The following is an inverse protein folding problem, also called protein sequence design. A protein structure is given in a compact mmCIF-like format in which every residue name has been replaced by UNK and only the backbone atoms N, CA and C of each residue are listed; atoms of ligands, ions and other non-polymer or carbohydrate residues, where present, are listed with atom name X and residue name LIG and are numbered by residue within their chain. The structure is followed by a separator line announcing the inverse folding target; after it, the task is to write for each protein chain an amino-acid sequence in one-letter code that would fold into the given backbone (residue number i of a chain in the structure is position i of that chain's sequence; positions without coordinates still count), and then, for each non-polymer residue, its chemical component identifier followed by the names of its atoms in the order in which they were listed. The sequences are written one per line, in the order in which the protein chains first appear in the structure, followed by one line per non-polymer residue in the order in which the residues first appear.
data_IF_747543747990
#
_entry.id   IF_747543747990
#
_cell.length_a   1.000
_cell.length_b   1.000
_cell.length_c   1.000
_cell.angle_alpha   90.00
_cell.angle_beta   90.00
_cell.angle_gamma   90.00
#
_symmetry.space_group_name_H-M   'P 1'
#
loop_
_entity.id
_entity.type
_entity.pdbx_description
1 polymer ?
#
# COMPACT_ATOMS: atom_id res chain seq x y z
N UNK A 1 -4.34 4.72 -10.98
CA UNK A 1 -4.58 6.13 -11.46
C UNK A 1 -5.58 6.52 -9.68
N UNK A 2 -6.60 5.88 -10.16
CA UNK A 2 -6.95 6.91 -8.99
C UNK A 2 -6.06 6.55 -7.44
N UNK A 3 -5.70 5.59 -6.95
CA UNK A 3 -4.60 5.61 -6.04
C UNK A 3 -3.80 6.58 -6.03
N UNK A 4 -2.62 6.70 -7.22
CA UNK A 4 -1.79 7.70 -7.46
C UNK A 4 -2.26 9.42 -7.12
N UNK A 5 -3.27 9.52 -7.53
CA UNK A 5 -3.98 10.95 -7.29
C UNK A 5 -4.17 10.91 -6.02
N UNK A 6 -4.75 9.85 -4.70
CA UNK A 6 -4.55 10.22 -3.84
C UNK A 6 -2.95 10.51 -2.87
N UNK A 7 -2.32 9.33 -3.21
CA UNK A 7 -0.92 9.88 -2.62
C UNK A 7 -0.23 10.89 -2.98
N UNK A 8 -0.75 11.75 -4.42
CA UNK A 8 -0.12 12.91 -4.49
C UNK A 8 -0.88 13.60 -3.21
N UNK A 9 -1.74 13.78 -3.28
CA UNK A 9 -2.54 14.55 -2.31
C UNK A 9 -2.69 14.26 -0.83
N UNK A 10 -1.91 12.92 -0.13
CA UNK A 10 -1.64 12.59 1.14
C UNK A 10 -0.13 13.10 1.07
N UNK A 11 0.70 13.14 -0.24
CA UNK A 11 2.10 13.54 -0.15
C UNK A 11 2.05 15.57 -0.12
N UNK A 12 1.08 16.31 -0.28
CA UNK A 12 0.76 17.43 -0.44
C UNK A 12 0.20 18.43 1.65
N UNK A 13 -0.57 17.22 1.69
CA UNK A 13 -0.94 17.21 2.85
C UNK A 13 0.07 17.63 3.69
N UNK A 14 0.31 15.95 3.52
CA UNK A 14 2.02 15.89 4.90
C UNK A 14 3.21 16.92 4.52
N UNK A 15 3.29 17.13 3.53
CA UNK A 15 4.22 18.65 3.14
C UNK A 15 3.59 19.52 3.99
N UNK A 16 2.42 20.12 4.10
CA UNK A 16 1.97 21.73 4.75
C UNK A 16 1.71 20.95 6.16
N UNK A 17 1.83 19.74 6.89
CA UNK A 17 1.73 19.44 8.49
C UNK A 17 2.87 19.35 8.96
N UNK A 18 3.50 18.21 8.39
CA UNK A 18 4.43 17.68 8.83
C UNK A 18 5.77 17.77 8.13
N UNK A 19 6.10 18.41 7.16
CA UNK A 19 7.44 19.67 6.47
C UNK A 19 7.22 18.29 5.25
N UNK A 20 7.98 19.02 4.39
CA UNK A 20 9.20 18.18 3.26
C UNK A 20 9.73 17.08 3.45
N UNK A 21 10.61 16.82 4.30
CA UNK A 21 11.37 15.16 4.37
C UNK A 21 10.08 14.69 4.48
N UNK A 22 9.27 14.22 5.63
CA UNK A 22 8.18 13.75 5.99
C UNK A 22 7.39 13.35 4.79
N UNK A 23 6.79 13.73 4.14
CA UNK A 23 6.34 13.40 2.52
C UNK A 23 7.25 13.01 1.33
N UNK A 24 8.35 13.14 1.25
CA UNK A 24 9.52 12.73 0.46
C UNK A 24 9.55 11.24 1.02
N UNK A 25 9.39 11.19 1.85
CA UNK A 25 9.48 9.58 2.82
C UNK A 25 8.40 8.92 2.61
N UNK A 26 6.91 8.96 3.22
CA UNK A 26 5.99 8.90 2.75
C UNK A 26 5.60 8.76 1.40
N UNK A 27 6.11 9.26 0.16
CA UNK A 27 5.95 9.37 -1.12
C UNK A 27 6.67 8.35 -1.61
N UNK A 28 7.81 8.17 -1.42
CA UNK A 28 8.84 7.24 -1.85
C UNK A 28 8.19 6.10 -1.59
N UNK A 29 8.11 5.69 -0.48
CA UNK A 29 7.28 4.12 0.16
C UNK A 29 6.31 3.65 -0.74
N UNK A 30 5.48 4.76 -1.00
CA UNK A 30 4.14 4.74 -2.18
C UNK A 30 4.26 4.25 -3.19
N UNK A 31 5.62 5.29 -3.58
CA UNK A 31 6.08 5.01 -4.93
C UNK A 31 6.77 3.62 -5.53
N UNK A 32 7.51 3.26 -4.20
CA UNK A 32 8.26 1.86 -4.46
C UNK A 32 6.95 0.69 -4.09
N UNK A 33 5.88 0.74 -3.12
CA UNK A 33 4.80 -0.30 -2.88
C UNK A 33 4.15 -0.52 -4.03
N UNK A 34 3.45 0.95 -4.27
CA UNK A 34 2.55 0.52 -5.56
C UNK A 34 2.89 0.14 -7.21
N UNK A 35 3.81 0.82 -7.44
CA UNK A 35 4.07 0.76 -8.56
C UNK A 35 5.86 0.08 -8.95
N UNK A 36 6.70 0.63 -7.97
CA UNK A 36 8.37 -0.05 -8.33
C UNK A 36 8.93 -1.38 -8.44
N UNK A 37 8.00 -2.27 -7.12
CA UNK A 37 8.61 -3.42 -6.68
C UNK A 37 7.60 -4.34 -7.25
N UNK A 38 6.20 -4.12 -7.21
CA UNK A 38 5.39 -5.13 -7.76
C UNK A 38 4.97 -5.40 -9.33
N UNK A 39 5.87 -4.02 -9.88
CA UNK A 39 6.34 -4.49 -11.19
C UNK A 39 7.85 -5.45 -11.66
N UNK A 40 8.76 -5.06 -10.92
CA UNK A 40 9.87 -5.68 -10.89
C UNK A 40 9.45 -7.26 -10.72
N UNK A 41 8.33 -7.98 -9.52
CA UNK A 41 8.47 -9.08 -9.23
C UNK A 41 7.79 -9.52 -10.37
N UNK A 42 6.53 -8.76 -10.83
CA UNK A 42 6.26 -9.11 -12.07
C UNK A 42 6.86 -9.71 -13.45
N UNK A 43 8.06 -8.89 -13.69
CA UNK A 43 8.43 -9.18 -15.01
C UNK A 43 9.84 -10.04 -14.99
N UNK A 44 9.68 -11.11 -13.21
CA UNK A 44 10.82 -11.82 -13.02
C UNK A 44 9.96 -13.78 -13.39
N UNK A 45 8.23 -13.06 -12.57
CA UNK A 45 8.12 -14.48 -12.86
C UNK A 45 6.73 -14.62 -13.56
N UNK A 46 6.57 -13.47 -14.46
CA UNK A 46 5.69 -13.61 -15.81
C UNK A 46 4.47 -14.79 -15.80
N UNK A 47 4.17 -14.81 -14.49
CA UNK A 47 2.67 -15.81 -14.34
C UNK A 47 1.91 -15.52 -15.41
N UNK A 48 0.94 -15.81 -15.78
CA UNK A 48 0.01 -16.51 -16.77
C UNK A 48 -1.54 -16.02 -15.54
N UNK A 49 -2.42 -15.46 -15.85
CA UNK A 49 -3.48 -14.98 -15.08
C UNK A 49 -4.88 -16.55 -15.34
N UNK A 50 -5.88 -16.46 -14.86
CA UNK A 50 -6.52 -17.44 -14.70
C UNK A 50 -7.42 -17.18 -15.82
N UNK A 51 -8.12 -18.25 -16.80
CA UNK A 51 -8.23 -18.47 -17.85
C UNK A 51 -9.73 -18.13 -18.02
N UNK A 52 -10.92 -18.16 -16.83
CA UNK A 52 -12.38 -18.01 -16.73
C UNK A 52 -12.24 -15.96 -16.13
N UNK A 53 -11.81 -15.22 -16.58
CA UNK A 53 -12.18 -13.72 -16.11
C UNK A 53 -13.19 -13.01 -16.40
N UNK A 54 -14.05 -12.59 -15.82
CA UNK A 54 -15.21 -11.96 -15.58
C UNK A 54 -14.70 -10.82 -16.11
N UNK A 55 -13.57 -10.38 -16.17
CA UNK A 55 -13.24 -9.03 -16.90
C UNK A 55 -12.11 -8.89 -18.28
N UNK A 56 -11.69 -8.84 -19.47
CA UNK A 56 -10.78 -8.43 -19.99
C UNK A 56 -9.64 -7.61 -18.91
N UNK A 57 -8.36 -8.40 -18.83
CA UNK A 57 -7.52 -7.92 -18.50
C UNK A 57 -5.87 -8.56 -19.24
N UNK A 58 -4.85 -7.44 -19.58
CA UNK A 58 -3.67 -7.76 -19.89
C UNK A 58 -2.83 -8.18 -18.65
N UNK A 59 -1.82 -8.65 -19.62
CA UNK A 59 -0.30 -8.50 -18.54
C UNK A 59 -0.47 -9.64 -17.50
N UNK A 60 0.69 -9.88 -16.80
CA UNK A 60 0.86 -11.41 -16.21
C UNK A 60 0.20 -11.30 -14.73
N UNK A 61 -0.21 -11.92 -13.42
CA UNK A 61 -0.71 -11.71 -12.47
C UNK A 61 0.17 -11.78 -11.50
N UNK A 62 1.06 -12.29 -11.11
CA UNK A 62 1.59 -12.03 -9.84
C UNK A 62 2.70 -11.02 -10.31
N UNK A 63 2.99 -10.51 -8.82
CA UNK A 63 2.15 -10.53 -7.88
C UNK A 63 0.48 -9.04 -8.06
N UNK A 64 -0.42 -9.48 -7.26
CA UNK A 64 -1.76 -8.55 -7.79
C UNK A 64 -1.20 -6.92 -7.19
N UNK A 65 -0.93 -6.08 -8.52
CA UNK A 65 -0.84 -4.68 -8.23
C UNK A 65 -2.00 -4.28 -7.61
N UNK A 66 -3.18 -4.41 -7.44
CA UNK A 66 -4.35 -3.94 -6.99
C UNK A 66 -4.31 -4.24 -5.26
N UNK A 67 -3.65 -5.25 -4.96
CA UNK A 67 -3.60 -5.64 -3.31
C UNK A 67 -2.25 -5.18 -3.06
N UNK A 68 -1.07 -5.10 -4.12
CA UNK A 68 0.32 -3.84 -3.45
C UNK A 68 -0.39 -3.07 -3.11
N UNK A 69 -0.89 -2.09 -3.91
CA UNK A 69 -0.85 -0.39 -4.43
C UNK A 69 -1.98 -0.40 -2.92
N UNK A 70 -3.19 -0.98 -3.06
CA UNK A 70 -4.43 -0.99 -1.97
C UNK A 70 -3.18 -1.00 -0.39
N UNK A 71 -2.59 -2.09 -0.31
CA UNK A 71 -1.91 -2.18 1.34
C UNK A 71 -0.85 -1.06 1.16
N UNK A 72 0.16 -0.75 0.41
CA UNK A 72 0.78 0.65 0.33
C UNK A 72 -0.01 1.66 0.98
N UNK A 73 -1.10 2.30 -0.15
CA UNK A 73 -1.34 3.61 -0.15
C UNK A 73 -2.49 3.33 1.40
N UNK A 74 -3.31 2.76 1.48
CA UNK A 74 -4.12 2.16 3.34
C UNK A 74 -3.42 2.17 4.03
N UNK A 75 -2.58 1.10 4.10
CA UNK A 75 -1.73 0.80 4.91
C UNK A 75 -1.10 1.40 5.49
N UNK A 76 -0.12 2.52 5.02
CA UNK A 76 0.74 3.61 5.01
C UNK A 76 0.07 4.92 5.68
N UNK A 77 -0.94 5.36 5.11
CA UNK A 77 -2.24 6.06 5.75
C UNK A 77 -2.52 5.99 7.28
N UNK A 78 -3.24 4.68 7.14
CA UNK A 78 -3.66 4.48 8.59
C UNK A 78 -2.83 4.43 9.91
N UNK A 79 -1.58 4.07 9.12
CA UNK A 79 -0.51 3.78 10.00
C UNK A 79 0.00 5.14 10.45
N UNK A 80 0.11 6.27 10.00
CA UNK A 80 0.26 7.50 9.44
C UNK A 80 -0.77 8.60 10.73
N UNK A 81 -1.60 8.53 10.40
CA UNK A 81 -2.55 8.88 11.55
C UNK A 81 -2.53 8.30 12.30
N UNK A 82 -2.73 6.81 12.88
CA UNK A 82 -2.89 6.35 14.29
C UNK A 82 -1.42 6.74 14.75
N UNK A 83 0.02 6.98 14.23
CA UNK A 83 0.94 7.11 15.19
C UNK A 83 0.92 9.10 15.18
N UNK A 84 0.59 9.56 14.37
CA UNK A 84 1.06 10.91 14.17
C UNK A 84 0.27 12.09 14.28
N UNK A 85 -1.32 11.79 14.03
CA UNK A 85 -2.18 12.71 14.75
C UNK A 85 -3.84 11.98 15.25
N UNK A 86 -3.65 10.91 15.46
CA UNK A 86 -4.84 10.17 16.94
C UNK A 86 -4.31 9.81 17.76
N UNK A 87 -5.14 10.78 19.01
CA UNK A 87 -4.80 10.53 20.25
C UNK A 87 -5.65 9.53 20.83
N UNK A 88 -6.94 9.39 20.54
CA UNK A 88 -7.95 8.40 21.23
C UNK A 88 -7.52 7.26 20.62
N UNK A 89 -8.05 6.25 21.54
CA UNK A 89 -7.20 4.74 21.50
C UNK A 89 -8.62 3.97 20.20
N UNK A 90 -9.56 4.36 20.77
CA UNK A 90 -10.62 3.41 20.19
C UNK A 90 -10.63 4.29 18.49
N UNK A 91 -10.13 5.52 17.99
CA UNK A 91 -9.94 6.03 16.99
C UNK A 91 -9.20 5.21 16.18
N UNK A 92 -8.05 4.88 16.97
CA UNK A 92 -6.57 4.16 16.33
C UNK A 92 -7.43 2.92 15.32
N UNK A 93 -7.97 2.13 16.59
CA UNK A 93 -8.60 0.86 16.61
C UNK A 93 -9.80 0.90 15.12
N UNK A 94 -10.72 2.32 14.96
CA UNK A 94 -11.57 2.41 13.75
C UNK A 94 -11.20 2.58 12.81
N UNK A 95 -9.84 3.36 12.54
CA UNK A 95 -9.10 3.47 11.51
C UNK A 95 -8.16 2.33 11.15
N UNK A 96 -7.75 1.30 11.99
CA UNK A 96 -7.03 0.14 11.35
C UNK A 96 -7.88 -1.09 11.01
N UNK A 97 -8.98 -1.17 11.52
CA UNK A 97 -10.22 -2.12 11.18
C UNK A 97 -10.78 -1.93 10.08
N UNK A 98 -11.00 -0.27 9.50
CA UNK A 98 -11.36 0.15 8.70
C UNK A 98 -10.36 0.07 7.14
N UNK A 99 -9.40 0.52 7.10
CA UNK A 99 -8.13 0.50 6.56
C UNK A 99 -7.53 -1.25 6.34
N UNK A 100 -8.05 -2.36 7.35
CA UNK A 100 -7.63 -3.81 7.02
C UNK A 100 -8.90 -4.29 5.97
N UNK A 101 -10.48 -3.68 6.52
CA UNK A 101 -11.43 -4.44 6.08
C UNK A 101 -11.30 -3.54 4.11
N UNK A 102 -11.25 -2.55 3.77
CA UNK A 102 -10.79 -2.32 2.67
C UNK A 102 -9.84 -2.77 2.19
N UNK A 103 -8.94 -3.28 2.39
CA UNK A 103 -7.38 -3.56 1.82
C UNK A 103 -7.96 -5.27 2.28
N UNK A 104 -8.79 -6.01 2.72
CA UNK A 104 -9.39 -7.20 2.59
C UNK A 104 -9.84 -7.50 1.27
N UNK A 105 -11.07 -6.65 1.09
CA UNK A 105 -12.46 -6.19 -0.32
C UNK A 105 -12.00 -6.04 -0.97
N UNK A 106 -10.71 -5.35 -1.56
CA UNK A 106 -10.26 -4.82 -2.88
C UNK A 106 -9.33 -6.36 -3.09
N UNK A 107 -8.76 -6.77 -2.18
CA UNK A 107 -8.27 -8.57 -2.31
C UNK A 107 -9.24 -9.75 -2.90
N UNK A 108 -9.80 -9.31 -2.11
CA UNK A 108 -10.93 -10.21 -2.53
C UNK A 108 -11.43 -10.13 -3.92
N UNK A 109 -12.26 -8.95 -4.19
CA UNK A 109 -12.77 -8.48 -5.80
C UNK A 109 -12.11 -8.73 -6.81
N UNK A 110 -10.42 -9.29 -6.04
CA UNK A 110 -9.34 -9.68 -7.59
C UNK A 110 -10.14 -11.20 -7.36
N UNK A 111 -9.72 -11.87 -6.90
CA UNK A 111 -10.09 -13.58 -6.69
C UNK A 111 -11.56 -13.44 -7.30
N UNK A 112 -12.23 -12.91 -6.50
CA UNK A 112 -13.63 -13.22 -7.20
C UNK A 112 -13.70 -12.56 -8.91
N UNK A 113 -13.27 -11.29 -9.62
CA UNK A 113 -13.65 -11.34 -10.81
C UNK A 113 -12.41 -12.35 -11.47
N UNK A 114 -11.76 -13.11 -10.77
CA UNK A 114 -10.95 -14.57 -11.94
C UNK A 114 -9.92 -13.64 -12.59
N UNK A 115 -9.41 -12.51 -11.67
CA UNK A 115 -8.25 -12.12 -12.47
C UNK A 115 -6.66 -12.34 -12.04
N UNK A 116 -6.94 -12.85 -10.98
CA UNK A 116 -5.93 -12.95 -9.85
C UNK A 116 -6.10 -14.54 -9.25
N UNK A 117 -4.97 -15.32 -8.86
CA UNK A 117 -4.98 -16.29 -7.90
C UNK A 117 -5.36 -15.70 -6.77
N UNK A 118 -5.58 -16.77 -5.43
CA UNK A 118 -5.25 -16.29 -3.71
C UNK A 118 -3.94 -16.27 -3.52
N UNK A 119 -2.94 -16.59 -4.23
CA UNK A 119 -1.32 -16.33 -3.93
C UNK A 119 -1.07 -14.87 -4.42
N UNK A 120 -1.46 -14.62 -5.79
CA UNK A 120 -1.03 -13.35 -6.08
C UNK A 120 -1.64 -11.87 -5.32
N UNK A 121 -2.44 -12.49 -4.66
CA UNK A 121 -3.12 -11.48 -3.67
C UNK A 121 -2.50 -11.40 -2.62
N UNK A 122 -2.28 -12.12 -2.37
CA UNK A 122 -1.29 -12.41 -0.75
C UNK A 122 0.00 -12.39 -0.74
N UNK A 123 0.49 -12.77 -1.95
CA UNK A 123 2.19 -11.89 -2.72
C UNK A 123 2.28 -10.46 -2.59
N UNK A 124 1.14 -9.70 -3.15
CA UNK A 124 1.09 -8.58 -3.15
C UNK A 124 0.73 -7.81 -1.76
N UNK A 125 0.26 -8.10 -1.14
CA UNK A 125 -0.50 -7.63 0.30
C UNK A 125 1.18 -7.73 1.06
N UNK A 126 1.62 -8.52 1.07
CA UNK A 126 2.91 -9.32 1.66
C UNK A 126 3.73 -8.14 1.77
N UNK A 127 4.29 -8.48 0.33
CA UNK A 127 5.53 -7.48 -0.38
C UNK A 127 5.37 -5.83 0.20
N UNK A 128 3.87 -5.56 0.43
CA UNK A 128 3.79 -3.79 0.97
C UNK A 128 3.82 -3.70 2.11
N UNK A 129 3.11 -4.91 3.22
CA UNK A 129 3.59 -4.80 4.79
C UNK A 129 4.67 -4.73 4.53
N UNK A 130 5.16 -5.72 4.10
CA UNK A 130 7.07 -5.95 4.30
C UNK A 130 7.78 -4.72 3.87
N UNK A 131 7.14 -3.97 3.13
CA UNK A 131 7.66 -2.14 2.56
C UNK A 131 7.37 -1.88 3.66
N UNK A 132 6.41 -1.49 3.91
CA UNK A 132 5.79 -0.30 5.01
C UNK A 132 6.36 -0.68 6.32
N UNK A 133 6.36 -2.22 6.81
CA UNK A 133 7.43 -2.09 8.34
C UNK A 133 8.34 -1.76 8.05
N UNK A 134 9.26 -2.00 7.19
CA UNK A 134 11.12 -1.86 6.55
C UNK A 134 11.25 -0.08 6.85
N UNK A 135 9.83 0.42 5.73
CA UNK A 135 10.28 1.99 5.95
C UNK A 135 9.92 2.70 7.44
N UNK A 136 9.10 2.27 7.79
CA UNK A 136 8.40 2.89 9.50
C UNK A 136 10.05 2.38 10.12
N UNK A 137 10.85 1.46 10.10
CA UNK A 137 11.53 0.94 10.83
C UNK A 137 13.09 1.95 11.00
N UNK A 138 13.14 2.67 9.66
CA UNK A 138 14.13 3.39 9.12
C UNK A 138 13.96 4.88 9.53
N UNK A 139 12.68 5.09 9.46
CA UNK A 139 12.04 6.33 10.03
C UNK A 139 12.05 6.83 11.62
N UNK A 140 11.81 5.94 12.07
CA UNK A 140 12.03 5.93 13.61
C UNK A 140 13.52 5.87 14.63
N UNK A 141 14.30 4.78 13.53
CA UNK A 141 15.58 5.43 13.31
C UNK A 141 16.32 7.03 13.02
N UNK A 142 15.63 7.45 12.11
CA UNK A 142 16.11 8.40 11.68
C UNK A 142 16.15 9.70 13.07
N UNK A 143 17.16 10.31 12.87
CA UNK A 143 17.73 11.31 13.47
C UNK A 143 16.64 12.43 13.93
N UNK A 144 15.95 12.60 12.55
CA UNK A 144 14.46 13.88 12.66
C UNK A 144 13.53 13.57 13.67
N UNK A 145 13.25 12.47 14.03
CA UNK A 145 12.02 12.38 14.43
C UNK A 145 12.63 12.07 15.85
N UNK A 146 13.79 11.51 16.29
CA UNK A 146 14.48 11.72 17.75
C UNK A 146 14.70 12.96 18.46
N UNK A 147 14.87 14.28 17.10
CA UNK A 147 15.02 15.08 18.13
C UNK A 147 13.65 16.61 18.21
N UNK A 148 12.70 15.68 17.86
CA UNK A 148 11.07 16.30 18.24
C UNK A 148 9.98 15.98 19.28
#
# INVERSE_FOLDING_TARGET
MILTLFSVLLFLFLWKTKGLFFSLWAGFTLLLGELVLPQIVKHIELRPRPLDKLISISGYSFPSGHAAGSTAFYGLTALILILFFLKKAWQKWIIGILAFLLISLIMFSRVYLGVHYPSDVLAGFSLSASLLSFSFYFLFKSPILQRS
#
